data_IF_394518958200
#
_entry.id   IF_394518958200
#
_cell.length_a   1.000
_cell.length_b   1.000
_cell.length_c   1.000
_cell.angle_alpha   90.00
_cell.angle_beta   90.00
_cell.angle_gamma   90.00
#
_symmetry.space_group_name_H-M   'P 1'
#
loop_
_entity.id
_entity.type
_entity.pdbx_description
1 polymer ?
#
# COMPACT_ATOMS: atom_id res chain seq x y z
N UNK A 1 28.71 24.35 -7.79
CA UNK A 1 27.68 22.96 -8.24
C UNK A 1 26.14 23.36 -8.21
N UNK A 2 25.07 22.73 -9.06
CA UNK A 2 23.60 22.87 -8.40
C UNK A 2 23.38 22.32 -7.25
N UNK A 3 22.96 22.93 -6.19
CA UNK A 3 22.42 22.67 -4.48
C UNK A 3 21.47 21.32 -4.79
N UNK A 4 21.42 20.04 -4.38
CA UNK A 4 20.94 18.99 -4.92
C UNK A 4 19.38 19.21 -3.96
N UNK A 5 18.21 18.62 -4.41
CA UNK A 5 17.06 18.38 -4.23
C UNK A 5 16.87 17.04 -3.24
N UNK A 6 16.52 17.98 -2.45
CA UNK A 6 15.67 16.13 -1.34
C UNK A 6 14.59 15.72 -1.63
N UNK A 7 14.26 14.35 -1.74
CA UNK A 7 13.14 13.88 -2.19
C UNK A 7 12.76 12.34 -1.31
N UNK A 8 11.48 12.54 -0.60
CA UNK A 8 11.16 11.35 -0.19
C UNK A 8 10.21 10.98 -0.91
N UNK A 9 9.75 9.28 -0.90
CA UNK A 9 9.50 8.73 -1.59
C UNK A 9 8.76 7.48 -0.63
N UNK A 10 7.43 7.72 -0.25
CA UNK A 10 6.69 6.58 0.32
C UNK A 10 6.06 5.45 -0.02
N UNK A 11 6.28 4.04 -0.27
CA UNK A 11 5.64 2.67 -0.97
C UNK A 11 4.78 2.52 -0.19
N UNK A 12 4.29 1.54 0.07
CA UNK A 12 2.96 1.28 0.95
C UNK A 12 3.66 0.73 2.10
N UNK A 13 5.01 -0.18 2.54
CA UNK A 13 5.13 -0.75 3.52
C UNK A 13 6.78 0.21 3.78
N UNK A 14 7.35 1.22 3.17
CA UNK A 14 8.57 1.83 3.29
C UNK A 14 9.15 3.09 3.02
N UNK A 15 9.48 3.62 3.41
CA UNK A 15 9.81 5.35 3.16
C UNK A 15 10.98 5.41 2.70
N UNK A 16 11.46 6.04 1.23
CA UNK A 16 12.94 6.27 0.71
C UNK A 16 12.99 7.50 0.77
N UNK A 17 14.07 8.21 0.69
CA UNK A 17 14.58 9.35 0.19
C UNK A 17 16.42 9.39 -0.35
N UNK A 18 15.91 10.42 -1.24
CA UNK A 18 16.82 10.79 -2.23
C UNK A 18 17.36 11.96 -2.19
N UNK A 19 18.66 12.20 -3.21
CA UNK A 19 18.91 13.48 -3.19
C UNK A 19 18.56 13.76 -4.95
N UNK A 20 18.29 14.48 -5.64
CA UNK A 20 18.18 14.51 -6.69
C UNK A 20 18.93 15.77 -7.21
N UNK A 21 19.30 16.35 -8.35
CA UNK A 21 19.50 17.14 -9.65
C UNK A 21 18.42 17.91 -9.99
N UNK A 22 18.44 19.77 -10.29
CA UNK A 22 17.24 20.06 -11.07
C UNK A 22 17.41 19.92 -11.83
N UNK A 23 18.23 19.38 -13.08
CA UNK A 23 17.77 18.18 -14.33
C UNK A 23 17.49 17.09 -14.33
N UNK A 24 17.34 16.12 -13.30
CA UNK A 24 17.01 15.26 -12.95
C UNK A 24 15.43 15.01 -13.21
N UNK A 25 14.99 14.09 -14.35
CA UNK A 25 13.56 13.67 -14.83
C UNK A 25 12.93 12.59 -14.24
N UNK A 26 11.18 12.84 -14.31
CA UNK A 26 10.57 11.82 -13.59
C UNK A 26 10.80 10.64 -13.60
N UNK A 27 11.57 10.04 -15.12
CA UNK A 27 12.16 8.75 -15.13
C UNK A 27 13.06 8.07 -14.55
N UNK A 28 14.10 8.93 -14.33
CA UNK A 28 15.46 9.26 -13.35
C UNK A 28 15.35 8.93 -12.15
N UNK A 29 14.27 9.39 -11.45
CA UNK A 29 13.85 9.31 -10.12
C UNK A 29 13.04 7.97 -10.24
N UNK A 30 12.18 7.06 -10.85
CA UNK A 30 11.49 6.67 -10.84
C UNK A 30 12.24 4.70 -10.94
N UNK A 31 13.26 5.05 -11.87
CA UNK A 31 14.29 3.97 -12.32
C UNK A 31 14.67 3.99 -10.60
N UNK A 32 15.03 4.83 -9.78
CA UNK A 32 15.97 4.85 -8.69
C UNK A 32 15.14 4.16 -7.25
N UNK A 33 13.61 4.50 -7.72
CA UNK A 33 12.74 4.31 -6.59
C UNK A 33 12.45 2.69 -6.80
N UNK A 34 12.36 1.87 -7.95
CA UNK A 34 11.85 0.52 -8.36
C UNK A 34 13.06 -0.56 -8.11
N UNK A 35 14.53 0.49 -8.50
CA UNK A 35 15.53 0.13 -8.19
C UNK A 35 16.15 -0.30 -6.99
N UNK A 36 15.35 0.61 -6.09
CA UNK A 36 16.20 -0.02 -4.30
C UNK A 36 14.83 -0.57 -3.74
N UNK A 37 13.43 -1.05 -3.98
CA UNK A 37 12.67 -1.39 -4.08
C UNK A 37 12.98 -2.92 -4.48
N UNK A 38 13.10 -3.45 -5.88
CA UNK A 38 13.82 -4.50 -6.49
C UNK A 38 12.60 -5.11 -7.26
N UNK A 39 11.93 -3.90 -7.70
CA UNK A 39 10.40 -4.01 -8.77
C UNK A 39 10.73 -3.86 -10.29
N UNK A 40 10.38 -5.22 -11.00
CA UNK A 40 10.50 -4.71 -12.44
C UNK A 40 9.34 -4.84 -13.21
N UNK A 41 8.05 -5.01 -12.46
CA UNK A 41 7.09 -5.13 -13.09
C UNK A 41 6.36 -3.74 -12.80
N UNK A 42 7.35 -2.81 -13.64
CA UNK A 42 6.77 -1.00 -13.16
C UNK A 42 5.82 -0.46 -14.01
N UNK A 43 5.32 -1.09 -15.62
CA UNK A 43 3.99 -0.66 -15.95
C UNK A 43 2.90 -0.32 -15.23
N UNK A 44 2.95 -0.88 -13.91
CA UNK A 44 1.62 -0.75 -13.37
C UNK A 44 1.79 0.55 -11.92
N UNK A 45 3.29 0.87 -12.28
CA UNK A 45 3.20 1.65 -10.81
C UNK A 45 3.53 3.37 -11.17
N UNK A 46 3.69 3.82 -10.32
CA UNK A 46 3.83 5.50 -10.96
C UNK A 46 4.25 6.43 -9.74
N UNK A 47 4.83 7.30 -9.68
CA UNK A 47 4.94 8.64 -8.79
C UNK A 47 3.66 9.58 -8.77
N UNK A 48 3.27 9.54 -7.36
CA UNK A 48 2.02 10.32 -7.00
C UNK A 48 2.47 11.47 -5.96
N UNK A 49 1.97 13.28 -6.70
CA UNK A 49 2.57 13.82 -5.75
C UNK A 49 0.76 14.92 -5.83
N UNK A 50 0.98 15.48 -4.52
CA UNK A 50 0.09 16.90 -4.18
C UNK A 50 0.80 18.16 -5.25
N UNK A 51 -0.10 18.47 -6.44
CA UNK A 51 0.58 19.85 -7.12
C UNK A 51 -0.12 21.06 -6.23
N UNK A 52 0.36 21.90 -6.67
CA UNK A 52 0.10 23.64 -6.08
C UNK A 52 -0.78 24.03 -5.52
N UNK A 53 -2.10 23.01 -6.38
CA UNK A 53 -3.60 23.15 -5.88
C UNK A 53 -4.41 22.65 -5.07
N UNK A 54 -3.34 21.82 -4.64
CA UNK A 54 -3.96 20.37 -3.55
C UNK A 54 -4.80 19.49 -4.38
N UNK A 55 -4.52 19.18 -6.08
CA UNK A 55 -4.97 18.04 -6.67
C UNK A 55 -3.75 17.20 -6.45
N UNK A 56 -4.25 15.78 -6.59
CA UNK A 56 -3.57 14.42 -6.32
C UNK A 56 -2.73 14.33 -8.01
N UNK A 57 -1.76 14.11 -8.39
CA UNK A 57 -1.29 14.14 -10.15
C UNK A 57 -0.22 13.41 -9.92
N UNK A 58 -0.05 12.15 -11.34
CA UNK A 58 0.75 11.55 -11.14
C UNK A 58 2.09 12.04 -12.18
N UNK A 59 3.18 11.99 -11.52
CA UNK A 59 4.72 12.62 -12.25
C UNK A 59 4.69 12.13 -13.64
N UNK A 60 5.08 13.08 -14.61
CA UNK A 60 5.16 12.55 -15.96
C UNK A 60 6.99 11.95 -15.78
N UNK A 61 7.06 11.31 -16.15
CA UNK A 61 8.37 10.50 -16.47
C UNK A 61 9.40 11.24 -17.43
N UNK A 62 8.83 11.59 -18.52
CA UNK A 62 9.68 12.53 -19.66
C UNK A 62 9.72 14.25 -19.30
N UNK A 63 9.38 14.33 -18.52
CA UNK A 63 9.63 15.86 -17.76
C UNK A 63 10.62 16.21 -16.67
N UNK A 64 11.68 17.42 -16.79
CA UNK A 64 12.04 17.43 -14.97
C UNK A 64 10.95 17.40 -14.28
N UNK A 65 11.63 16.90 -13.05
CA UNK A 65 10.69 16.81 -11.73
C UNK A 65 10.24 18.22 -10.84
N UNK A 66 11.25 19.09 -11.51
CA UNK A 66 11.39 20.44 -11.18
C UNK A 66 10.56 21.48 -11.95
N UNK A 67 10.34 21.02 -13.49
CA UNK A 67 9.49 21.77 -14.32
C UNK A 67 7.83 21.35 -14.56
N UNK A 68 7.58 20.38 -13.46
CA UNK A 68 5.74 20.25 -12.88
C UNK A 68 6.24 20.97 -11.77
N UNK A 69 4.31 21.00 -11.32
CA UNK A 69 3.83 21.43 -10.04
C UNK A 69 3.93 21.28 -9.77
N UNK A 70 5.10 20.57 -9.03
CA UNK A 70 5.23 19.84 -7.44
C UNK A 70 5.30 20.92 -6.98
N UNK A 71 4.65 20.64 -5.38
CA UNK A 71 4.44 21.77 -4.01
C UNK A 71 6.11 21.53 -3.75
N UNK A 72 6.33 23.01 -3.59
CA UNK A 72 8.03 23.47 -3.24
C UNK A 72 8.31 23.23 -1.83
N UNK A 73 7.88 22.15 -1.31
CA UNK A 73 8.31 21.72 -0.27
C UNK A 73 10.03 21.21 0.32
N UNK A 74 10.16 21.02 1.08
CA UNK A 74 11.37 20.25 1.52
C UNK A 74 11.47 19.24 2.69
N UNK A 75 11.79 17.94 2.61
CA UNK A 75 11.72 17.25 1.11
C UNK A 75 10.62 17.27 0.23
N UNK A 76 10.93 17.53 -1.28
CA UNK A 76 9.84 17.06 -2.18
C UNK A 76 9.02 15.75 -1.49
N UNK A 77 7.58 15.21 -1.71
CA UNK A 77 6.97 14.23 -1.27
C UNK A 77 6.19 13.77 -2.64
N UNK A 78 6.29 12.75 -2.79
CA UNK A 78 6.19 11.48 -3.16
C UNK A 78 5.75 10.25 -3.04
N UNK A 79 4.48 9.74 -3.46
CA UNK A 79 4.25 8.33 -2.80
C UNK A 79 3.94 7.36 -4.19
N UNK A 80 4.78 5.95 -4.24
CA UNK A 80 4.70 5.32 -5.00
C UNK A 80 3.77 4.60 -5.18
N UNK A 81 2.77 4.29 -5.82
CA UNK A 81 1.80 3.82 -5.69
C UNK A 81 1.62 2.76 -7.23
N UNK A 82 0.31 2.09 -7.11
CA UNK A 82 -0.03 1.39 -8.60
C UNK A 82 -1.32 2.63 -9.13
N UNK A 83 -0.72 2.31 -10.19
CA UNK A 83 -1.57 3.18 -11.19
C UNK A 83 -2.51 2.53 -12.25
N UNK A 84 -2.40 1.53 -12.64
CA UNK A 84 -3.13 0.71 -13.31
C UNK A 84 -2.82 -0.71 -12.56
N UNK A 85 -4.16 -1.66 -13.17
CA UNK A 85 -4.64 -2.41 -12.02
C UNK A 85 -4.94 -3.32 -13.17
N UNK A 86 -3.81 -4.83 -13.06
CA UNK A 86 -4.65 -6.22 -14.32
C UNK A 86 -6.03 -6.52 -13.84
N UNK A 87 -6.19 -7.21 -14.97
CA UNK A 87 -7.47 -7.87 -15.78
C UNK A 87 -7.21 -8.66 -14.50
N UNK A 88 -6.26 -9.49 -14.51
CA UNK A 88 -6.51 -11.31 -13.98
C UNK A 88 -5.25 -11.18 -12.99
N UNK A 89 -5.03 -10.81 -11.48
CA UNK A 89 -3.98 -10.52 -10.23
C UNK A 89 -3.14 -11.90 -10.33
N UNK A 90 -3.81 -13.12 -10.51
CA UNK A 90 -3.66 -14.55 -10.35
C UNK A 90 -2.56 -14.85 -11.52
N UNK A 91 -3.12 -13.72 -12.66
CA UNK A 91 -2.25 -14.78 -13.82
C UNK A 91 -0.82 -13.67 -14.10
N UNK A 92 -1.00 -12.63 -13.84
CA UNK A 92 -0.11 -10.91 -14.27
C UNK A 92 0.41 -10.50 -13.31
N UNK A 93 0.47 -11.07 -12.15
CA UNK A 93 1.53 -10.33 -10.92
C UNK A 93 2.39 -11.08 -10.57
N UNK A 94 3.96 -11.53 -11.29
CA UNK A 94 4.56 -12.47 -11.00
C UNK A 94 5.47 -11.88 -9.87
N UNK A 95 5.91 -11.15 -9.60
CA UNK A 95 7.23 -10.73 -8.34
C UNK A 95 5.90 -10.66 -6.96
N UNK A 96 6.77 -11.53 -5.88
CA UNK A 96 5.78 -10.89 -4.24
C UNK A 96 6.04 -9.57 -4.27
N UNK A 97 6.91 -9.20 -4.32
CA UNK A 97 7.09 -7.47 -4.15
C UNK A 97 5.87 -6.37 -4.52
N UNK A 98 5.93 -7.05 -6.08
CA UNK A 98 4.62 -6.47 -7.15
C UNK A 98 3.01 -6.62 -6.13
N UNK A 99 2.70 -8.34 -6.23
CA UNK A 99 1.74 -8.74 -5.43
C UNK A 99 1.63 -8.06 -3.93
N UNK A 100 2.60 -7.91 -2.80
CA UNK A 100 2.62 -7.60 -1.58
C UNK A 100 2.37 -5.92 -2.04
N UNK A 101 2.88 -4.99 -2.74
CA UNK A 101 2.53 -3.20 -2.67
C UNK A 101 1.02 -2.68 -3.71
N UNK A 102 0.63 -3.86 -4.11
CA UNK A 102 -1.29 -4.02 -4.58
C UNK A 102 -2.14 -4.68 -2.97
N UNK A 103 -1.45 -5.70 -3.19
CA UNK A 103 -2.51 -6.08 -1.74
C UNK A 103 -2.75 -5.19 -0.77
N UNK A 104 -1.63 -4.03 -0.22
CA UNK A 104 -1.53 -3.35 0.66
C UNK A 104 -2.16 -2.18 0.39
N UNK A 105 -2.03 -2.02 -1.15
CA UNK A 105 -3.19 -0.71 -1.88
C UNK A 105 -3.81 -0.79 -1.15
N UNK A 106 -4.56 -1.75 -1.68
CA UNK A 106 -5.65 -2.60 -2.04
C UNK A 106 -6.63 -2.48 -0.86
N UNK A 107 -5.90 -3.09 0.02
CA UNK A 107 -6.56 -3.32 1.92
C UNK A 107 -6.66 -1.90 2.26
N UNK A 108 -5.19 -0.54 2.39
CA UNK A 108 -5.53 0.53 2.19
C UNK A 108 -7.09 1.17 2.02
N UNK A 109 -7.08 1.24 0.89
CA UNK A 109 -8.92 1.78 -0.51
C UNK A 109 -9.53 1.21 1.00
N UNK A 110 -9.76 -0.43 0.43
CA UNK A 110 -11.33 -0.85 1.46
C UNK A 110 -11.46 -0.46 2.71
N UNK A 111 -10.10 -0.22 3.67
CA UNK A 111 -10.12 -0.01 5.29
C UNK A 111 -10.36 1.45 5.11
N UNK A 112 -10.42 2.63 4.16
CA UNK A 112 -10.99 3.63 4.34
C UNK A 112 -12.07 4.15 3.41
N UNK A 113 -13.06 3.15 3.17
CA UNK A 113 -14.17 3.40 2.12
C UNK A 113 -13.90 3.72 0.95
N UNK A 114 -12.57 3.84 0.36
CA UNK A 114 -12.65 4.72 -0.78
C UNK A 114 -13.40 3.75 -1.79
N UNK A 115 -13.20 1.94 -1.71
CA UNK A 115 -13.82 0.42 -2.13
C UNK A 115 -14.72 -0.01 -1.50
N UNK A 116 -15.66 0.31 -2.21
CA UNK A 116 -16.89 -0.58 -0.82
C UNK A 116 -16.80 -2.23 -1.15
N UNK A 117 -16.70 -2.74 0.25
CA UNK A 117 -16.64 -3.98 0.51
C UNK A 117 -17.62 -4.55 1.66
N UNK A 118 -18.51 -5.34 0.97
CA UNK A 118 -19.64 -5.75 1.71
C UNK A 118 -18.89 -6.55 3.10
N UNK A 119 -19.63 -6.59 3.84
CA UNK A 119 -19.15 -6.94 5.58
C UNK A 119 -17.92 -8.66 5.20
N UNK A 120 -19.03 -9.21 4.64
CA UNK A 120 -18.58 -11.29 4.61
C UNK A 120 -17.26 -10.93 3.99
N UNK A 121 -17.14 -10.18 2.96
CA UNK A 121 -16.04 -10.16 1.84
C UNK A 121 -15.14 -9.49 2.89
N UNK A 122 -15.39 -8.06 3.76
CA UNK A 122 -14.26 -7.48 4.25
C UNK A 122 -13.69 -7.94 5.17
N UNK A 123 -13.85 -9.42 6.21
CA UNK A 123 -13.83 -10.53 7.34
C UNK A 123 -12.64 -10.90 6.36
N UNK A 124 -13.34 -11.71 5.49
CA UNK A 124 -12.31 -12.59 4.88
C UNK A 124 -11.08 -12.02 4.05
N UNK A 125 -11.28 -10.78 3.93
CA UNK A 125 -10.11 -9.79 3.21
C UNK A 125 -9.13 -9.81 4.57
N UNK A 126 -9.46 -9.47 5.95
CA UNK A 126 -9.27 -8.88 7.12
C UNK A 126 -8.22 -10.72 7.39
N UNK A 127 -8.91 -11.50 7.15
CA UNK A 127 -8.40 -13.02 7.90
C UNK A 127 -7.12 -13.44 7.14
N UNK A 128 -7.45 -12.98 5.66
CA UNK A 128 -6.30 -13.11 4.52
C UNK A 128 -4.85 -12.28 4.87
N UNK A 129 -5.16 -10.73 5.32
CA UNK A 129 -4.38 -9.73 5.79
C UNK A 129 -3.63 -10.16 7.25
N UNK A 130 -4.51 -10.78 8.11
CA UNK A 130 -4.10 -11.73 9.21
C UNK A 130 -2.58 -13.05 9.00
N UNK A 131 -3.15 -13.53 8.48
CA UNK A 131 -2.08 -14.91 7.89
C UNK A 131 -1.30 -14.52 7.14
N UNK A 132 -1.50 -13.24 6.14
CA UNK A 132 -0.37 -12.91 5.69
C UNK A 132 1.11 -12.49 6.40
N UNK A 133 0.40 -11.19 7.71
CA UNK A 133 1.13 -10.71 8.90
C UNK A 133 1.84 -11.72 9.73
N UNK A 134 1.01 -12.67 10.55
CA UNK A 134 1.84 -13.27 11.10
C UNK A 134 1.59 -14.56 11.12
N UNK A 135 1.30 -15.22 9.26
CA UNK A 135 1.39 -16.77 9.46
C UNK A 135 0.56 -17.72 10.74
N UNK A 136 0.93 -18.95 9.81
CA UNK A 136 -0.41 -19.76 10.49
C UNK A 136 -0.23 -19.54 11.97
N UNK A 137 -1.50 -19.59 12.38
CA UNK A 137 -2.32 -19.29 13.80
C UNK A 137 -1.70 -20.29 14.08
N UNK A 138 -1.62 -19.91 16.01
CA UNK A 138 -1.28 -20.77 16.70
C UNK A 138 -1.28 -20.29 18.44
N UNK A 139 -2.46 -21.35 18.93
CA UNK A 139 -3.18 -20.67 20.13
C UNK A 139 -1.92 -20.34 21.09
N UNK A 140 -0.90 -20.46 21.41
CA UNK A 140 0.00 -20.43 22.34
C UNK A 140 1.05 -18.63 21.98
N UNK A 141 1.21 -18.45 20.90
CA UNK A 141 1.30 -17.13 20.56
C UNK A 141 0.19 -16.18 20.50
N UNK A 142 -0.99 -16.56 19.75
CA UNK A 142 -1.58 -15.47 19.41
C UNK A 142 -3.06 -16.10 20.63
N UNK A 143 -2.55 -15.09 21.63
CA UNK A 143 -4.08 -15.24 22.60
C UNK A 143 -5.53 -14.11 21.86
N UNK A 144 -6.10 -13.97 22.92
CA UNK A 144 -7.00 -13.45 22.79
C UNK A 144 -6.70 -12.01 23.09
N UNK A 145 -6.92 -10.87 22.07
CA UNK A 145 -6.20 -9.52 21.84
C UNK A 145 -5.46 -9.44 20.96
N UNK A 146 -4.77 -10.31 20.55
CA UNK A 146 -3.53 -10.52 19.69
C UNK A 146 -4.24 -9.27 18.17
N UNK A 147 -5.03 -9.20 18.29
CA UNK A 147 -5.90 -8.67 16.50
C UNK A 147 -6.25 -6.77 16.97
N UNK A 148 -6.37 -6.69 18.65
CA UNK A 148 -6.96 -5.72 19.14
C UNK A 148 -6.01 -4.13 18.58
N UNK A 149 -4.71 -4.31 18.10
CA UNK A 149 -3.86 -2.99 17.66
C UNK A 149 -3.94 -2.80 16.28
N UNK A 150 -4.74 -3.89 15.55
CA UNK A 150 -4.68 -3.90 14.02
C UNK A 150 -6.02 -3.06 13.78
N UNK A 151 -5.77 -2.35 12.41
CA UNK A 151 -7.31 -1.80 11.65
C UNK A 151 -7.67 -2.84 10.65
N UNK A 152 -8.18 -3.60 10.98
CA UNK A 152 -9.43 -4.50 10.37
C UNK A 152 -10.13 -4.79 9.24
N UNK A 153 -11.13 -3.86 9.98
CA UNK A 153 -12.08 -3.87 9.34
C UNK A 153 -12.46 -2.11 8.83
N UNK A 154 -13.24 -1.81 7.65
CA UNK A 154 -14.02 -0.39 7.55
C UNK A 154 -14.42 0.04 8.92
N UNK A 155 -14.91 1.37 8.89
CA UNK A 155 -15.70 2.03 9.62
C UNK A 155 -17.14 1.92 9.72
N UNK A 156 -17.29 1.87 8.62
CA UNK A 156 -18.54 1.37 8.35
C UNK A 156 -19.33 0.01 8.72
N UNK A 157 -18.39 -0.89 8.29
CA UNK A 157 -18.65 -2.27 8.84
C UNK A 157 -19.18 -2.93 9.80
N UNK A 158 -17.84 -2.06 11.24
CA UNK A 158 -18.15 -2.38 12.35
C UNK A 158 -19.40 -1.38 12.70
N UNK A 159 -20.11 -0.27 12.44
CA UNK A 159 -21.14 0.03 13.02
C UNK A 159 -22.33 -0.04 11.95
N UNK A 160 -22.44 -1.07 11.57
CA UNK A 160 -23.78 -1.56 10.40
C UNK A 160 -24.55 -2.92 11.08
N UNK A 161 -23.22 -3.90 12.63
CA UNK A 161 -23.44 -4.63 13.03
C UNK A 161 -23.41 -4.60 14.32
N UNK A 162 -24.13 -4.83 15.54
CA UNK A 162 -24.52 -5.14 16.61
C UNK A 162 -23.39 -6.00 17.23
N UNK A 163 -22.60 -6.57 17.10
CA UNK A 163 -21.07 -6.80 17.36
C UNK A 163 -19.89 -5.83 18.40
N UNK A 164 -19.40 -6.66 19.31
CA UNK A 164 -18.39 -5.75 19.61
C UNK A 164 -16.86 -6.04 19.23
N UNK A 165 -15.73 -5.05 19.30
CA UNK A 165 -14.25 -5.70 18.69
C UNK A 165 -13.66 -6.59 18.99
N UNK A 166 -14.35 -7.24 20.02
CA UNK A 166 -13.69 -8.43 20.32
C UNK A 166 -14.22 -10.06 19.71
N UNK A 167 -15.94 -9.37 19.80
CA UNK A 167 -16.40 -10.33 18.53
C UNK A 167 -16.10 -10.32 17.30
N UNK A 168 -15.96 -9.33 16.64
CA UNK A 168 -15.02 -9.34 15.32
C UNK A 168 -13.46 -9.97 15.57
N UNK A 169 -12.93 -9.19 16.28
CA UNK A 169 -12.08 -10.20 16.39
C UNK A 169 -11.77 -11.93 16.60
N UNK A 170 -12.57 -12.03 17.03
CA UNK A 170 -13.20 -13.29 16.96
C UNK A 170 -13.80 -14.55 15.71
N UNK A 171 -14.57 -13.49 15.45
CA UNK A 171 -14.96 -14.06 13.69
C UNK A 171 -13.67 -13.83 12.86
N UNK A 172 -12.56 -13.04 12.59
CA UNK A 172 -11.49 -12.96 12.02
C UNK A 172 -10.77 -14.10 12.68
N UNK A 173 -9.98 -14.25 13.93
CA UNK A 173 -9.46 -15.91 14.33
C UNK A 173 -9.85 -16.73 13.66
N UNK A 174 -11.38 -17.15 13.66
CA UNK A 174 -12.05 -18.37 12.93
C UNK A 174 -11.31 -18.62 12.17
N UNK A 175 -11.44 -17.57 10.85
CA UNK A 175 -11.05 -17.60 9.64
C UNK A 175 -9.25 -17.71 9.41
N UNK A 176 -8.83 -17.18 10.00
CA UNK A 176 -7.10 -17.39 10.32
C UNK A 176 -6.33 -18.15 10.37
N UNK A 177 -7.53 -19.08 11.70
CA UNK A 177 -7.68 -20.70 11.83
C UNK A 177 -7.65 -21.50 9.78
N UNK A 178 -8.45 -21.58 9.57
CA UNK A 178 -8.78 -22.11 8.15
C UNK A 178 -7.58 -21.81 6.94
N UNK A 179 -6.88 -21.16 7.82
CA UNK A 179 -5.65 -20.31 6.23
C UNK A 179 -4.33 -21.07 6.21
N UNK A 180 -4.54 -22.21 7.29
CA UNK A 180 -2.68 -22.90 7.98
C UNK A 180 -2.94 -23.68 6.85
N UNK A 181 -1.32 -23.00 6.85
CA UNK A 181 -0.20 -23.92 5.66
C UNK A 181 -0.45 -23.14 4.21
N UNK A 182 -1.46 -21.91 4.16
CA UNK A 182 -0.96 -20.69 3.99
C UNK A 182 0.35 -20.10 3.67
N UNK A 183 1.06 -20.44 1.94
CA UNK A 183 2.17 -19.29 2.44
C UNK A 183 1.97 -18.21 2.52
N UNK A 184 2.64 -17.01 3.16
CA UNK A 184 2.68 -15.65 3.15
C UNK A 184 2.44 -14.69 1.93
#
# INVERSE_FOLDING_TARGET
>A
MPKPINVRVTTMDAELEFAIQPNTTGKQLFDQVVKTVGLREVWFFGLQYTDSKGYVTWLKLNKKVTQQDVKKENPLQFKFRAKFFPEDVSEELIQEITQKLFFLQVKEAILNDENYCPPETAVLVASYAVQAKYGDYNKDNHKPGYLASDRLLPQRVLEQHKLTKEQWEDRIQTWHEEHRSMLR
#
